data_IF_731160177974
#
_entry.id   IF_731160177974
#
_cell.length_a   1.000
_cell.length_b   1.000
_cell.length_c   1.000
_cell.angle_alpha   90.00
_cell.angle_beta   90.00
_cell.angle_gamma   90.00
#
_symmetry.space_group_name_H-M   'P 1'
#
loop_
_entity.id
_entity.type
_entity.pdbx_description
1 polymer ?
#
# COMPACT_ATOMS: atom_id res chain seq x y z
N UNK A 1 -18.31 47.74 20.64
CA UNK A 1 -19.08 46.72 21.73
C UNK A 1 -20.73 46.48 20.94
N UNK A 2 -21.38 47.38 20.88
CA UNK A 2 -22.41 46.65 20.06
C UNK A 2 -23.22 45.73 18.93
N UNK A 3 -21.78 46.44 17.88
CA UNK A 3 -22.39 46.03 16.84
C UNK A 3 -21.34 44.47 16.32
N UNK A 4 -20.30 44.19 17.14
CA UNK A 4 -20.13 42.76 17.20
C UNK A 4 -20.76 41.63 17.66
N UNK A 5 -22.07 42.35 18.66
CA UNK A 5 -22.49 41.37 20.01
C UNK A 5 -23.96 41.05 19.32
N UNK A 6 -24.29 41.16 17.99
CA UNK A 6 -25.59 41.05 17.00
C UNK A 6 -25.43 39.36 16.43
N UNK A 7 -25.26 38.78 17.33
CA UNK A 7 -25.80 37.02 17.14
C UNK A 7 -26.89 37.03 16.58
N UNK A 8 -27.43 37.17 15.14
CA UNK A 8 -28.32 37.05 14.87
C UNK A 8 -28.52 35.23 15.11
N UNK A 9 -29.21 34.67 15.94
CA UNK A 9 -29.33 33.53 16.22
C UNK A 9 -30.37 32.52 14.84
N UNK A 10 -28.95 32.49 13.95
CA UNK A 10 -29.70 31.31 13.21
C UNK A 10 -30.61 30.46 13.62
N UNK A 11 -31.21 30.48 13.35
CA UNK A 11 -32.34 29.28 13.45
C UNK A 11 -32.01 28.16 13.16
N UNK A 12 -32.65 27.30 14.18
CA UNK A 12 -32.41 25.38 13.88
C UNK A 12 -32.94 25.17 12.58
N UNK A 13 -33.71 25.81 11.19
CA UNK A 13 -33.74 25.09 10.36
C UNK A 13 -32.44 26.23 9.47
N UNK A 14 -32.08 26.61 9.31
CA UNK A 14 -31.17 27.63 8.72
C UNK A 14 -29.76 26.57 8.65
N UNK A 15 -28.98 26.27 10.16
CA UNK A 15 -28.11 25.11 10.22
C UNK A 15 -28.55 24.11 9.22
N UNK A 16 -29.78 23.02 9.77
CA UNK A 16 -30.67 22.08 8.72
C UNK A 16 -30.16 22.61 7.33
N UNK A 17 -30.34 23.59 6.84
CA UNK A 17 -30.17 23.46 5.32
C UNK A 17 -28.99 23.53 4.81
N UNK A 18 -27.64 24.00 5.92
CA UNK A 18 -26.98 24.36 5.22
C UNK A 18 -25.79 22.55 5.49
N UNK A 19 -26.37 21.97 6.58
CA UNK A 19 -25.84 20.42 6.81
C UNK A 19 -26.19 19.91 5.85
N UNK A 20 -27.48 19.98 5.31
CA UNK A 20 -28.44 18.90 4.21
C UNK A 20 -28.00 19.56 2.98
N UNK A 21 -27.20 20.15 2.43
CA UNK A 21 -26.29 20.93 1.21
C UNK A 21 -25.05 20.15 1.21
N UNK A 22 -24.59 20.15 2.39
CA UNK A 22 -23.27 19.81 2.60
C UNK A 22 -23.36 18.11 2.11
N UNK A 23 -24.20 17.35 3.44
CA UNK A 23 -24.36 15.86 2.52
C UNK A 23 -24.67 15.80 1.31
N UNK A 24 -25.73 16.43 0.74
CA UNK A 24 -26.10 16.46 -0.91
C UNK A 24 -24.73 16.76 -1.62
N UNK A 25 -23.91 17.75 -0.97
CA UNK A 25 -22.79 17.92 -2.07
C UNK A 25 -21.68 17.07 -2.09
N UNK A 26 -21.24 16.45 -0.92
CA UNK A 26 -20.45 15.24 -0.50
C UNK A 26 -20.98 13.47 -1.44
N UNK A 27 -22.21 13.04 -1.18
CA UNK A 27 -22.52 12.63 -2.02
C UNK A 27 -22.84 12.63 -3.25
N UNK A 28 -23.17 13.87 -3.69
CA UNK A 28 -22.70 14.16 -5.09
C UNK A 28 -21.20 13.66 -5.96
N UNK A 29 -20.61 14.26 -5.08
CA UNK A 29 -19.02 14.09 -5.70
C UNK A 29 -18.82 12.91 -5.28
N UNK A 30 -18.86 12.30 -4.27
CA UNK A 30 -18.11 11.02 -4.08
C UNK A 30 -19.09 9.66 -5.26
N UNK A 31 -19.84 10.11 -5.30
CA UNK A 31 -20.97 8.94 -6.44
C UNK A 31 -20.14 9.40 -8.18
N UNK A 32 -19.92 10.60 -8.03
CA UNK A 32 -19.16 10.90 -9.30
C UNK A 32 -17.93 10.64 -9.80
N UNK A 33 -17.32 10.93 -8.83
CA UNK A 33 -15.37 11.38 -9.10
C UNK A 33 -14.58 10.21 -8.14
N UNK A 34 -15.32 10.01 -7.06
CA UNK A 34 -14.40 8.65 -6.16
C UNK A 34 -13.83 7.64 -6.94
N UNK A 35 -15.08 6.70 -7.73
CA UNK A 35 -14.91 5.51 -9.01
C UNK A 35 -14.03 6.12 -9.85
N UNK A 36 -14.10 7.45 -10.32
CA UNK A 36 -12.61 7.72 -11.67
C UNK A 36 -11.02 7.76 -10.77
N UNK A 37 -11.13 8.15 -9.92
CA UNK A 37 -10.25 8.63 -8.82
C UNK A 37 -9.43 7.29 -8.68
N UNK A 38 -10.19 6.60 -8.20
CA UNK A 38 -9.64 5.17 -7.61
C UNK A 38 -8.88 4.42 -8.66
N UNK A 39 -9.60 4.60 -10.40
CA UNK A 39 -9.02 3.53 -10.96
C UNK A 39 -7.90 4.52 -11.59
N UNK A 40 -7.73 6.19 -11.74
CA UNK A 40 -6.38 6.38 -12.25
C UNK A 40 -5.33 6.01 -10.95
N UNK A 41 -5.83 6.17 -9.60
CA UNK A 41 -4.23 6.22 -8.74
C UNK A 41 -4.19 4.50 -8.08
N UNK A 42 -5.00 3.90 -8.48
CA UNK A 42 -4.60 2.77 -7.67
C UNK A 42 -4.99 1.44 -8.07
N UNK A 43 -6.11 1.07 -9.77
CA UNK A 43 -6.54 0.05 -10.14
C UNK A 43 -4.71 -0.40 -10.66
N UNK A 44 -3.89 0.15 -10.91
CA UNK A 44 -2.65 0.23 -11.62
C UNK A 44 -1.90 -1.54 -10.88
N UNK A 45 -1.77 -0.94 -9.45
CA UNK A 45 -1.30 -1.67 -8.70
C UNK A 45 -2.31 -2.83 -8.32
N UNK A 46 -3.97 -2.95 -8.15
CA UNK A 46 -4.42 -3.31 -7.87
C UNK A 46 -4.38 -5.01 -9.10
N UNK A 47 -4.33 -4.68 -10.08
CA UNK A 47 -4.60 -5.10 -11.37
C UNK A 47 -3.24 -6.06 -11.46
N UNK A 48 -2.27 -5.47 -11.15
CA UNK A 48 -0.54 -6.02 -10.82
C UNK A 48 -0.90 -6.90 -9.86
N UNK A 49 -1.56 -7.06 -8.38
CA UNK A 49 -1.64 -8.10 -6.96
C UNK A 49 -2.62 -9.17 -7.97
N UNK A 50 -3.69 -8.82 -8.45
CA UNK A 50 -4.65 -10.02 -9.08
C UNK A 50 -3.71 -10.80 -9.92
N UNK A 51 -2.67 -10.24 -10.88
CA UNK A 51 -1.92 -10.99 -11.76
C UNK A 51 -1.11 -11.71 -10.84
N UNK A 52 -0.68 -11.42 -10.20
CA UNK A 52 0.56 -12.41 -8.77
C UNK A 52 -0.59 -13.39 -8.48
N UNK A 53 -1.37 -13.28 -7.88
CA UNK A 53 -2.42 -14.08 -6.96
C UNK A 53 -2.86 -15.30 -8.04
N UNK A 54 -3.29 -14.83 -9.10
CA UNK A 54 -3.80 -15.83 -10.07
C UNK A 54 -2.75 -16.89 -11.02
N UNK A 55 -1.21 -16.50 -10.62
CA UNK A 55 -0.27 -17.04 -11.07
C UNK A 55 0.33 -18.11 -9.79
N UNK A 56 -0.24 -17.54 -8.63
CA UNK A 56 0.81 -17.96 -7.31
C UNK A 56 2.04 -17.38 -6.86
N UNK A 57 2.28 -16.24 -7.75
CA UNK A 57 3.87 -15.62 -7.57
C UNK A 57 3.84 -14.69 -6.58
N UNK A 58 4.66 -14.17 -5.83
CA UNK A 58 5.10 -13.59 -4.19
C UNK A 58 5.33 -12.02 -4.65
N UNK A 59 4.33 -11.13 -4.07
CA UNK A 59 4.04 -10.23 -4.82
C UNK A 59 4.28 -9.48 -3.18
N UNK A 60 4.91 -8.33 -2.44
CA UNK A 60 4.87 -7.30 -1.64
C UNK A 60 5.01 -5.60 -2.16
N UNK A 61 5.34 -4.87 -0.98
CA UNK A 61 5.11 -2.96 -1.40
C UNK A 61 6.39 -2.80 -1.02
N UNK A 62 7.13 -2.09 -1.75
CA UNK A 62 8.27 -1.33 -0.80
C UNK A 62 8.43 0.30 -0.54
N UNK A 63 8.50 1.19 -0.05
CA UNK A 63 8.49 2.35 0.64
C UNK A 63 7.25 2.48 0.87
N UNK A 64 6.40 2.20 0.92
CA UNK A 64 5.05 2.50 1.70
C UNK A 64 3.93 1.22 1.69
N UNK A 65 3.35 1.48 2.77
CA UNK A 65 2.29 0.16 3.23
C UNK A 65 0.84 0.51 2.45
N UNK A 66 0.46 -0.94 2.04
CA UNK A 66 -1.21 -1.45 1.63
C UNK A 66 -1.42 -3.09 2.01
N UNK A 67 -2.50 -3.04 2.28
CA UNK A 67 -2.98 -4.07 2.57
C UNK A 67 -3.88 -5.50 1.07
N UNK A 68 -3.23 -4.32 -0.05
CA UNK A 68 -4.05 -4.64 -1.23
C UNK A 68 -3.63 -5.91 -1.89
N UNK A 69 -2.07 -5.67 -1.38
CA UNK A 69 -1.33 -7.33 -2.15
C UNK A 69 -1.61 -8.04 -1.64
N UNK A 70 -2.03 -8.14 0.05
CA UNK A 70 -2.40 -9.70 0.53
C UNK A 70 -3.72 -9.89 -0.18
N UNK A 71 -4.45 -9.06 -0.13
CA UNK A 71 -5.78 -9.95 -0.37
C UNK A 71 -6.04 -10.14 -1.86
N UNK A 72 -5.62 -9.23 -2.95
CA UNK A 72 -5.34 -9.48 -4.31
C UNK A 72 -4.32 -9.99 -4.65
N UNK A 73 -3.34 -10.35 -4.13
CA UNK A 73 -2.10 -11.27 -4.10
C UNK A 73 -2.24 -12.38 -4.13
N UNK A 74 -3.63 -12.91 -3.07
CA UNK A 74 -4.22 -14.11 -2.34
C UNK A 74 -2.83 -14.98 -1.48
N UNK A 75 -2.10 -13.71 -0.94
CA UNK A 75 -0.97 -14.23 -0.36
C UNK A 75 -0.85 -15.44 0.40
N UNK A 76 -0.22 -16.50 -0.36
CA UNK A 76 -0.14 -18.10 0.82
C UNK A 76 0.51 -17.83 2.05
N UNK A 77 0.19 -18.10 3.36
CA UNK A 77 0.76 -18.41 4.38
C UNK A 77 2.28 -19.20 3.99
N UNK A 78 3.39 -18.84 4.97
CA UNK A 78 4.92 -19.51 4.54
C UNK A 78 4.96 -20.59 5.22
N UNK A 79 5.72 -21.23 4.55
CA UNK A 79 5.72 -22.79 4.63
C UNK A 79 6.16 -22.63 5.91
N UNK A 80 6.40 -23.80 6.80
CA UNK A 80 7.21 -23.86 8.51
C UNK A 80 8.77 -23.37 8.09
N UNK A 81 9.58 -23.90 7.38
CA UNK A 81 11.14 -23.17 6.93
C UNK A 81 10.83 -21.54 6.52
N UNK A 82 10.27 -21.25 5.75
CA UNK A 82 9.37 -19.97 5.98
C UNK A 82 9.86 -18.94 6.43
N UNK A 83 8.48 -19.34 7.35
CA UNK A 83 8.07 -19.10 8.39
C UNK A 83 9.25 -18.64 9.72
N UNK A 84 9.77 -19.47 10.00
CA UNK A 84 11.59 -19.60 10.40
C UNK A 84 12.23 -18.32 10.25
N UNK A 85 12.80 -18.38 8.88
CA UNK A 85 13.39 -17.54 8.45
C UNK A 85 13.09 -16.15 8.77
N UNK A 86 12.17 -15.85 8.00
CA UNK A 86 10.97 -14.83 8.77
C UNK A 86 10.95 -14.23 10.01
N UNK A 87 11.14 -15.24 11.28
CA UNK A 87 11.10 -14.94 12.16
C UNK A 87 12.43 -14.69 12.84
N UNK A 88 13.41 -15.16 12.11
CA UNK A 88 15.06 -14.76 12.20
C UNK A 88 14.91 -13.14 12.15
N UNK A 89 14.48 -12.76 11.09
CA UNK A 89 14.43 -11.15 10.40
C UNK A 89 13.98 -10.41 11.69
N UNK A 90 12.67 -10.84 11.95
CA UNK A 90 12.04 -9.92 13.12
C UNK A 90 12.53 -10.28 14.07
N UNK A 91 13.05 -11.28 14.63
CA UNK A 91 14.23 -10.96 15.97
C UNK A 91 15.50 -10.03 16.09
N UNK A 92 15.96 -9.83 14.72
CA UNK A 92 16.93 -8.72 14.21
C UNK A 92 16.55 -7.37 14.25
N UNK A 93 15.41 -6.95 13.84
CA UNK A 93 14.81 -5.90 14.01
C UNK A 93 14.39 -5.64 15.46
N UNK A 94 14.10 -6.52 15.98
CA UNK A 94 13.70 -6.18 17.79
C UNK A 94 14.74 -5.97 18.71
N UNK A 95 15.88 -6.77 18.35
CA UNK A 95 17.04 -6.56 18.87
C UNK A 95 17.74 -5.15 18.33
N UNK A 96 17.28 -4.61 17.09
CA UNK A 96 17.31 -3.21 16.56
C UNK A 96 16.56 -2.10 17.09
N UNK A 97 15.79 -2.40 17.87
CA UNK A 97 14.88 -1.50 19.03
C UNK A 97 13.51 -1.37 18.40
N UNK A 98 13.45 -2.16 17.12
CA UNK A 98 12.10 -1.89 16.39
C UNK A 98 10.83 -2.72 17.59
N UNK A 99 9.55 -2.09 17.17
CA UNK A 99 8.29 -2.71 17.79
C UNK A 99 8.17 -3.91 17.22
N UNK A 100 7.91 -5.54 17.82
CA UNK A 100 7.76 -6.60 17.14
C UNK A 100 6.14 -6.77 15.96
N UNK A 101 5.46 -6.42 16.91
CA UNK A 101 4.39 -5.88 16.02
C UNK A 101 4.24 -5.14 14.54
N UNK A 102 4.55 -3.84 15.07
CA UNK A 102 4.99 -3.40 13.56
C UNK A 102 6.09 -3.95 12.37
N UNK A 103 6.96 -4.82 13.14
CA UNK A 103 7.76 -4.93 11.91
C UNK A 103 7.62 -5.99 10.95
N UNK A 104 6.70 -6.96 11.38
CA UNK A 104 6.62 -8.05 10.19
C UNK A 104 6.68 -7.86 9.16
N UNK A 105 6.19 -7.14 8.38
CA UNK A 105 5.65 -6.77 7.01
C UNK A 105 7.46 -6.20 6.47
N UNK A 106 8.09 -5.62 7.73
CA UNK A 106 9.25 -5.41 7.27
C UNK A 106 10.13 -6.30 7.32
N UNK A 107 10.34 -7.61 8.52
CA UNK A 107 10.90 -8.84 8.50
C UNK A 107 10.25 -9.64 6.81
N UNK A 108 9.61 -9.74 6.63
CA UNK A 108 8.77 -10.53 5.38
C UNK A 108 9.59 -9.76 3.72
N UNK A 109 9.44 -8.60 4.27
CA UNK A 109 10.05 -7.73 2.99
C UNK A 109 11.56 -7.65 2.72
N UNK A 110 12.29 -7.79 3.71
CA UNK A 110 13.43 -8.57 4.58
C UNK A 110 13.71 -10.00 3.57
N UNK A 111 13.07 -10.69 4.11
CA UNK A 111 13.14 -12.07 3.73
C UNK A 111 12.40 -12.27 1.86
N UNK A 112 11.94 -11.84 1.85
CA UNK A 112 11.40 -11.71 -0.01
C UNK A 112 12.39 -11.20 -0.64
N UNK A 113 13.42 -10.16 -0.13
CA UNK A 113 14.69 -9.68 -1.22
C UNK A 113 15.80 -10.27 -1.19
N UNK A 114 16.02 -10.85 0.09
CA UNK A 114 17.67 -11.64 0.54
C UNK A 114 17.48 -13.17 0.35
N UNK A 115 16.44 -13.82 0.68
CA UNK A 115 16.50 -15.35 0.23
C UNK A 115 16.15 -15.52 -0.96
N UNK A 116 16.98 -16.63 -1.59
CA UNK A 116 16.86 -17.39 -2.59
C UNK A 116 15.10 -18.28 -2.39
N UNK A 117 14.35 -17.71 -3.01
CA UNK A 117 12.90 -18.18 -3.06
C UNK A 117 12.47 -18.79 -4.88
N UNK A 118 12.41 -20.20 -4.91
CA UNK A 118 11.87 -20.55 -5.91
C UNK A 118 10.88 -19.79 -7.00
N UNK A 119 10.19 -19.17 -6.49
CA UNK A 119 9.09 -18.45 -7.13
C UNK A 119 9.46 -16.70 -7.87
N UNK A 120 8.60 -16.40 -8.94
CA UNK A 120 8.78 -15.27 -8.91
C UNK A 120 8.48 -14.47 -8.02
N UNK A 121 9.29 -13.57 -7.77
CA UNK A 121 9.22 -12.57 -6.88
C UNK A 121 9.15 -11.11 -7.28
N UNK A 122 8.04 -10.50 -7.05
CA UNK A 122 7.90 -9.23 -7.50
C UNK A 122 7.25 -7.74 -6.03
N UNK A 123 8.03 -6.72 -6.52
CA UNK A 123 6.99 -5.48 -5.56
C UNK A 123 6.91 -4.59 -6.25
N UNK A 124 6.18 -3.73 -5.95
CA UNK A 124 5.33 -2.11 -6.51
C UNK A 124 5.75 -1.30 -5.50
N UNK A 125 6.11 -0.57 -6.05
CA UNK A 125 6.95 0.54 -5.28
C UNK A 125 6.05 2.08 -5.65
N UNK A 126 5.57 3.45 -5.10
CA UNK A 126 5.84 4.70 -5.53
C UNK A 126 6.53 4.80 -6.44
N UNK A 127 6.37 5.78 -7.38
CA UNK A 127 7.13 6.45 -8.29
C UNK A 127 8.43 7.24 -7.90
N UNK A 128 8.00 7.93 -6.43
CA UNK A 128 9.07 8.80 -5.85
C UNK A 128 10.17 7.92 -5.43
N UNK A 129 9.63 6.15 -4.71
CA UNK A 129 10.62 5.43 -3.96
C UNK A 129 11.55 4.57 -5.56
N UNK A 130 11.26 4.79 -6.64
CA UNK A 130 12.05 4.10 -8.36
C UNK A 130 13.01 4.25 -7.63
N UNK A 131 13.87 5.08 -7.63
CA UNK A 131 15.25 5.02 -7.22
C UNK A 131 16.15 4.39 -6.28
N UNK A 132 15.28 4.56 -4.80
CA UNK A 132 15.70 3.39 -3.65
C UNK A 132 15.52 2.42 -4.07
N UNK A 133 14.39 1.86 -4.74
CA UNK A 133 14.28 0.44 -4.82
C UNK A 133 15.52 0.03 -6.16
N UNK A 134 15.77 0.64 -6.80
CA UNK A 134 16.92 0.38 -7.96
C UNK A 134 18.43 0.47 -6.76
N UNK A 135 18.43 1.03 -6.40
CA UNK A 135 20.05 1.34 -5.58
C UNK A 135 20.09 0.03 -4.54
N UNK A 136 18.87 -0.40 -4.55
CA UNK A 136 19.40 -2.37 -3.75
C UNK A 136 20.18 -2.92 -4.89
N UNK A 137 19.92 -2.72 -5.96
CA UNK A 137 20.62 -3.95 -6.74
C UNK A 137 19.88 -5.18 -6.96
N UNK A 138 18.83 -5.58 -5.92
CA UNK A 138 17.92 -6.78 -6.38
C UNK A 138 16.80 -6.89 -6.76
N UNK A 139 16.56 -5.78 -7.67
CA UNK A 139 15.57 -5.18 -8.35
C UNK A 139 16.11 -4.79 -9.92
N UNK A 140 14.80 -5.56 -11.03
CA UNK A 140 14.74 -5.06 -12.41
C UNK A 140 13.57 -4.29 -12.37
N UNK A 141 13.76 -3.08 -12.87
CA UNK A 141 12.16 -2.64 -12.90
C UNK A 141 11.71 -3.39 -14.01
N UNK A 142 9.96 -3.64 -14.24
CA UNK A 142 9.38 -3.69 -15.54
C UNK A 142 8.67 -2.36 -16.25
N UNK A 143 7.63 -1.85 -15.64
CA UNK A 143 7.30 -1.06 -16.49
C UNK A 143 6.86 -0.18 -15.04
N UNK A 144 6.04 1.08 -15.09
CA UNK A 144 5.77 2.06 -14.40
C UNK A 144 4.52 2.49 -14.65
N UNK A 145 2.91 2.11 -14.27
CA UNK A 145 1.81 2.91 -14.37
C UNK A 145 0.67 3.56 -13.25
N UNK A 146 0.30 4.23 -13.06
CA UNK A 146 -0.98 4.81 -12.68
C UNK A 146 -0.13 5.42 -10.95
N UNK A 147 1.00 6.22 -11.40
CA UNK A 147 2.11 6.43 -10.31
C UNK A 147 2.46 5.26 -9.19
N UNK A 148 2.62 4.09 -9.69
CA UNK A 148 3.33 3.02 -9.12
C UNK A 148 4.55 2.52 -10.24
N UNK A 149 5.35 1.96 -9.88
CA UNK A 149 6.64 1.32 -10.82
C UNK A 149 6.68 -0.67 -9.99
N UNK A 150 6.68 -1.53 -11.37
CA UNK A 150 6.55 -2.74 -10.65
C UNK A 150 7.49 -3.37 -11.43
N UNK A 151 8.39 -3.87 -10.21
CA UNK A 151 9.33 -4.64 -10.06
C UNK A 151 9.24 -6.16 -10.20
N UNK A 152 10.32 -6.94 -10.34
CA UNK A 152 10.58 -8.07 -10.58
C UNK A 152 12.39 -8.52 -9.49
N UNK A 153 12.17 -9.23 -8.59
CA UNK A 153 13.73 -9.81 -8.06
C UNK A 153 14.48 -10.04 -9.35
N UNK A 154 15.50 -9.61 -9.31
CA UNK A 154 16.56 -10.79 -9.67
C UNK A 154 17.26 -12.00 -9.18
N UNK A 155 17.57 -13.24 -9.80
CA UNK A 155 17.81 -14.37 -9.02
C UNK A 155 19.36 -13.96 -8.46
N UNK A 156 19.75 -14.15 -7.61
CA UNK A 156 21.25 -13.75 -7.58
C UNK A 156 22.22 -14.30 -8.48
N UNK A 157 23.07 -13.09 -8.55
CA UNK A 157 23.71 -13.56 -10.28
C UNK A 157 24.88 -14.22 -9.04
N UNK A 158 25.15 -15.27 -9.46
CA UNK A 158 26.47 -15.79 -9.30
C UNK A 158 27.55 -15.00 -9.87
#
# INVERSE_FOLDING_TARGET
IVWYLGMKKYTLRQHIHFFSGLVIWIDFTINNYVGKIEQYTQNSAIVFFEYCGSKQYLVDTYGYKSYAHLFYGRRIPPSLEEARSIEEYLKNLENAGYDRILSYNIAYLNWLMNEEVKRPTFVVCKIQDEQDALNTGKFRKLYSKGGYVFFMKQEGGR
#
